data_IF_621472616010
#
_entry.id   IF_621472616010
#
_cell.length_a   1.000
_cell.length_b   1.000
_cell.length_c   1.000
_cell.angle_alpha   90.00
_cell.angle_beta   90.00
_cell.angle_gamma   90.00
#
_symmetry.space_group_name_H-M   'P 1'
#
loop_
_entity.id
_entity.type
_entity.pdbx_description
1 polymer ?
#
# COMPACT_ATOMS: atom_id res chain seq x y z
N UNK A 1 30.46 -0.85 -33.30
CA UNK A 1 30.76 -0.49 -31.59
C UNK A 1 29.63 -0.53 -30.55
N UNK A 2 28.57 -2.00 -30.17
CA UNK A 2 27.41 -1.88 -29.09
C UNK A 2 28.19 -0.96 -27.95
N UNK A 3 27.59 -0.50 -27.69
CA UNK A 3 27.71 -0.05 -25.97
C UNK A 3 26.48 -1.14 -25.02
N UNK A 4 27.26 -2.17 -24.63
CA UNK A 4 26.33 -2.79 -23.80
C UNK A 4 26.33 -2.33 -22.35
N UNK A 5 25.31 -1.07 -21.85
CA UNK A 5 25.23 -0.94 -20.70
C UNK A 5 25.11 -1.94 -19.25
N UNK A 6 26.68 -2.03 -19.14
CA UNK A 6 27.14 -2.54 -17.84
C UNK A 6 26.51 -1.98 -16.73
N UNK A 7 25.98 -3.06 -15.79
CA UNK A 7 25.19 -2.81 -14.83
C UNK A 7 26.01 -1.34 -13.88
N UNK A 8 25.29 -0.67 -13.67
CA UNK A 8 26.15 0.68 -13.23
C UNK A 8 26.23 0.71 -12.04
N UNK A 9 27.06 0.45 -10.92
CA UNK A 9 27.25 -0.17 -9.63
C UNK A 9 27.17 1.62 -9.10
N UNK A 10 26.00 1.43 -7.94
CA UNK A 10 25.47 2.66 -7.55
C UNK A 10 25.54 2.74 -5.99
N UNK A 11 25.21 3.88 -5.32
CA UNK A 11 24.77 3.60 -3.84
C UNK A 11 23.12 3.55 -3.41
N UNK A 12 22.96 3.28 -3.04
CA UNK A 12 21.16 2.76 -3.04
C UNK A 12 21.10 3.14 -1.57
N UNK A 13 19.75 4.54 -1.19
CA UNK A 13 19.29 4.78 0.10
C UNK A 13 18.55 3.31 0.51
N UNK A 14 19.51 2.82 1.21
CA UNK A 14 18.85 1.77 1.99
C UNK A 14 19.14 1.92 3.91
N UNK A 15 18.46 2.61 4.40
CA UNK A 15 18.77 2.83 5.66
C UNK A 15 18.18 1.88 6.92
N UNK A 16 19.15 1.38 7.59
CA UNK A 16 18.25 0.47 8.70
C UNK A 16 17.08 1.07 9.35
N UNK A 17 16.20 0.65 10.63
CA UNK A 17 15.56 0.78 11.30
C UNK A 17 16.01 1.91 12.43
N UNK A 18 17.63 1.31 12.61
CA UNK A 18 17.70 2.41 13.48
C UNK A 18 18.24 3.84 12.90
N UNK A 19 19.13 3.58 12.30
CA UNK A 19 19.26 4.90 11.09
C UNK A 19 17.91 5.60 10.91
N UNK A 20 17.00 5.44 10.10
CA UNK A 20 15.64 6.13 10.55
C UNK A 20 15.15 6.67 11.60
N UNK A 21 15.55 6.24 12.80
CA UNK A 21 15.28 6.78 13.78
C UNK A 21 16.36 8.24 14.33
N UNK A 22 17.35 7.35 14.25
CA UNK A 22 18.54 8.19 15.12
C UNK A 22 19.04 9.36 13.81
N UNK A 23 18.82 9.41 12.85
CA UNK A 23 19.55 10.10 11.78
C UNK A 23 18.63 11.00 10.92
N UNK A 24 17.39 10.80 11.09
CA UNK A 24 16.43 11.32 9.97
C UNK A 24 15.39 11.80 11.46
N UNK A 25 14.67 11.13 11.69
CA UNK A 25 13.05 11.17 12.66
C UNK A 25 13.82 12.38 13.50
N UNK A 26 14.41 12.00 14.68
CA UNK A 26 15.09 12.57 15.59
C UNK A 26 15.81 14.15 14.93
N UNK A 27 16.33 14.10 14.40
CA UNK A 27 17.02 15.61 13.94
C UNK A 27 15.19 16.21 13.54
N UNK A 28 14.83 15.71 12.69
CA UNK A 28 12.94 16.64 11.94
C UNK A 28 12.43 16.63 13.32
N UNK A 29 12.18 16.24 14.48
CA UNK A 29 11.67 16.85 15.70
C UNK A 29 11.95 17.71 16.50
N UNK A 30 13.40 17.58 16.54
CA UNK A 30 14.56 18.55 17.17
C UNK A 30 14.56 19.84 16.21
N UNK A 31 13.66 20.01 15.03
CA UNK A 31 13.76 21.20 14.15
C UNK A 31 15.17 21.72 13.75
N UNK A 32 15.93 20.34 13.60
CA UNK A 32 16.99 20.28 12.96
C UNK A 32 17.31 20.28 11.58
N UNK A 33 17.71 20.63 10.58
CA UNK A 33 17.66 20.46 9.05
C UNK A 33 18.52 18.97 8.83
N UNK A 34 17.32 18.21 8.08
CA UNK A 34 17.32 17.18 7.77
C UNK A 34 18.15 17.10 6.13
N UNK A 35 19.63 17.47 5.76
CA UNK A 35 19.71 16.86 4.31
C UNK A 35 19.79 15.72 3.45
N UNK A 36 18.20 15.67 3.41
CA UNK A 36 17.99 14.25 2.66
C UNK A 36 17.31 14.29 2.12
N UNK A 37 17.09 14.21 0.60
CA UNK A 37 16.14 14.13 -0.25
C UNK A 37 15.11 13.13 -0.86
N UNK A 38 15.79 11.74 -0.38
CA UNK A 38 15.12 10.88 -0.27
C UNK A 38 14.09 10.60 0.31
N UNK A 39 13.71 11.37 1.76
CA UNK A 39 12.65 11.58 2.51
C UNK A 39 11.73 13.00 2.71
N UNK A 40 10.16 12.74 1.95
CA UNK A 40 9.56 13.93 2.33
C UNK A 40 8.55 14.30 2.53
N UNK A 41 8.20 15.31 3.30
CA UNK A 41 6.82 15.62 4.22
C UNK A 41 5.66 15.09 3.44
N UNK A 42 4.83 14.51 3.36
CA UNK A 42 3.50 14.17 3.05
C UNK A 42 2.46 13.91 4.20
N UNK A 43 1.40 14.37 3.81
CA UNK A 43 0.16 14.10 4.95
C UNK A 43 0.03 12.30 4.61
N UNK A 44 0.20 11.32 5.07
CA UNK A 44 -0.75 10.15 4.70
C UNK A 44 -1.65 9.80 5.37
N UNK A 45 -2.15 10.40 6.31
CA UNK A 45 -3.62 10.47 7.18
C UNK A 45 -4.68 10.93 6.85
N UNK A 46 -5.80 10.63 7.01
CA UNK A 46 -6.80 11.59 6.40
C UNK A 46 -8.20 11.34 5.52
N UNK A 47 -9.51 11.82 5.55
CA UNK A 47 -10.14 11.47 4.36
C UNK A 47 -9.52 11.78 2.96
N UNK A 48 -8.70 12.33 2.42
CA UNK A 48 -8.08 12.99 1.21
C UNK A 48 -6.97 12.52 0.98
N UNK A 49 -6.30 11.25 1.48
CA UNK A 49 -4.77 10.97 1.52
C UNK A 49 -4.78 9.70 0.95
N UNK A 50 -5.56 9.51 -0.39
CA UNK A 50 -5.55 7.82 -1.12
C UNK A 50 -3.87 7.88 -1.22
N UNK A 51 -3.21 6.56 -0.80
CA UNK A 51 -1.79 6.48 -0.97
C UNK A 51 -1.51 6.87 -2.39
N UNK A 52 -2.19 6.38 -3.74
CA UNK A 52 -1.80 7.03 -5.03
C UNK A 52 -1.84 8.61 -5.27
N UNK A 53 -2.66 9.18 -4.65
CA UNK A 53 -2.90 10.73 -4.98
C UNK A 53 -1.88 11.39 -3.88
N UNK A 54 -1.40 10.87 -2.51
CA UNK A 54 -0.37 11.74 -1.88
C UNK A 54 0.94 10.97 -2.39
N UNK A 55 0.97 10.09 -2.56
CA UNK A 55 2.84 9.79 -3.15
C UNK A 55 2.68 9.71 -5.09
N UNK A 56 2.64 10.68 -5.23
CA UNK A 56 2.79 11.81 -6.68
C UNK A 56 3.78 11.37 -7.03
N UNK A 57 3.98 12.33 -8.12
CA UNK A 57 5.58 12.21 -8.64
C UNK A 57 6.45 12.83 -8.14
N UNK A 58 6.45 13.77 -7.21
CA UNK A 58 7.19 15.13 -6.49
C UNK A 58 7.90 13.46 -5.63
N UNK A 59 7.32 12.32 -5.08
CA UNK A 59 7.88 11.28 -3.59
C UNK A 59 8.72 10.87 -4.84
N UNK A 60 9.96 10.39 -4.08
CA UNK A 60 11.81 9.78 -4.39
C UNK A 60 10.84 8.41 -4.29
N UNK A 61 11.12 7.62 -5.37
CA UNK A 61 10.66 6.36 -5.56
C UNK A 61 11.96 5.73 -5.77
N UNK A 62 12.15 4.88 -5.18
CA UNK A 62 14.01 4.05 -5.25
C UNK A 62 13.27 1.89 -5.86
N UNK A 63 13.76 2.05 -6.45
CA UNK A 63 13.69 0.67 -6.91
C UNK A 63 13.48 -0.23 -6.48
N UNK A 64 12.80 -1.70 -6.36
CA UNK A 64 13.59 -2.73 -5.05
C UNK A 64 13.36 -3.91 -5.99
N UNK A 65 14.29 -4.02 -6.69
CA UNK A 65 13.49 -5.46 -7.61
C UNK A 65 12.81 -5.16 -8.70
N UNK A 66 12.22 -6.09 -9.37
CA UNK A 66 11.72 -5.83 -10.33
C UNK A 66 9.83 -5.15 -10.51
N UNK A 67 9.07 -5.56 -9.28
CA UNK A 67 7.92 -5.02 -9.27
C UNK A 67 7.72 -4.21 -7.78
N UNK A 68 8.76 -3.95 -7.37
CA UNK A 68 8.53 -3.64 -5.74
C UNK A 68 9.37 -1.43 -6.00
N UNK A 69 8.64 -0.97 -5.26
CA UNK A 69 9.73 0.49 -5.06
C UNK A 69 8.84 0.84 -3.45
N UNK A 70 10.13 1.67 -3.08
CA UNK A 70 10.54 1.89 -1.83
C UNK A 70 10.21 4.12 -1.97
N UNK A 71 9.04 4.17 -1.08
CA UNK A 71 9.32 5.81 -0.87
C UNK A 71 9.80 5.81 1.05
N UNK A 72 10.20 7.21 1.26
CA UNK A 72 9.89 7.33 2.51
C UNK A 72 9.53 8.84 3.03
N UNK A 73 8.75 8.82 3.72
CA UNK A 73 7.77 10.07 4.31
C UNK A 73 7.30 10.25 5.61
N UNK A 74 7.94 11.68 5.91
CA UNK A 74 8.10 11.98 7.03
C UNK A 74 5.96 12.22 7.29
N UNK A 75 5.35 12.64 8.28
CA UNK A 75 4.01 12.96 8.04
C UNK A 75 3.52 13.03 9.90
N UNK A 76 3.03 14.16 9.56
CA UNK A 76 2.60 14.50 11.11
C UNK A 76 1.70 13.33 11.52
N UNK A 77 1.34 13.10 13.01
CA UNK A 77 0.54 11.95 14.06
C UNK A 77 -0.25 12.96 14.37
N UNK A 78 -1.45 13.55 14.17
CA UNK A 78 -2.64 14.46 14.69
C UNK A 78 -3.62 13.21 15.86
N UNK A 79 -2.92 14.29 16.83
CA UNK A 79 -4.02 13.20 18.23
C UNK A 79 -5.31 12.67 17.80
N UNK A 80 -6.10 13.15 16.81
CA UNK A 80 -7.44 13.34 16.45
C UNK A 80 -7.52 12.49 14.69
N UNK A 81 -6.33 11.53 14.43
CA UNK A 81 -6.55 10.50 13.62
C UNK A 81 -7.28 9.64 13.99
N UNK A 82 -8.50 9.51 13.37
CA UNK A 82 -9.26 8.34 14.00
C UNK A 82 -8.99 6.73 13.95
N UNK A 83 -8.49 6.24 15.36
CA UNK A 83 -8.36 5.01 15.14
C UNK A 83 -9.80 4.51 15.18
N UNK A 84 -10.46 4.33 13.68
CA UNK A 84 -11.77 3.75 13.19
C UNK A 84 -11.55 2.57 13.92
N UNK A 85 -12.76 2.26 14.76
CA UNK A 85 -13.36 0.75 15.07
C UNK A 85 -13.73 0.30 13.99
N UNK A 86 -12.52 -0.60 13.69
CA UNK A 86 -13.26 -1.74 12.92
C UNK A 86 -14.46 -2.30 13.25
N UNK A 87 -15.59 -1.89 13.04
CA UNK A 87 -16.93 -2.18 13.21
C UNK A 87 -16.94 -3.32 12.55
N UNK A 88 -16.08 -4.95 12.74
CA UNK A 88 -16.50 -6.31 11.92
C UNK A 88 -17.70 -6.37 12.60
N UNK A 89 -18.53 -5.67 12.11
CA UNK A 89 -19.85 -6.91 12.23
C UNK A 89 -19.72 -7.86 11.83
N UNK A 90 -19.40 -9.37 12.65
CA UNK A 90 -19.29 -10.36 12.53
C UNK A 90 -20.19 -10.96 12.87
N UNK A 91 -21.27 -11.50 12.33
CA UNK A 91 -22.29 -11.88 12.47
C UNK A 91 -21.88 -13.40 13.47
N UNK A 92 -22.03 -12.43 14.89
CA UNK A 92 -22.46 -13.73 15.92
C UNK A 92 -23.70 -14.08 16.19
N UNK A 93 -23.53 -15.33 16.14
CA UNK A 93 -24.93 -16.45 16.03
C UNK A 93 -24.78 -16.01 17.60
N UNK A 94 -25.72 -15.51 18.79
CA UNK A 94 -25.62 -16.03 19.84
C UNK A 94 -25.54 -17.35 20.40
N UNK A 95 -24.20 -18.00 21.04
CA UNK A 95 -23.91 -18.89 22.12
C UNK A 95 -22.59 -18.95 22.98
N UNK A 96 -23.08 -18.87 24.45
CA UNK A 96 -21.65 -19.47 24.99
C UNK A 96 -21.14 -18.17 25.83
N UNK A 97 -21.48 -18.31 26.80
CA UNK A 97 -21.05 -17.38 28.58
C UNK A 97 -19.35 -18.34 28.74
N UNK A 98 -18.35 -17.18 29.16
CA UNK A 98 -17.05 -17.76 29.18
C UNK A 98 -16.00 -16.93 28.73
N UNK A 99 -15.16 -15.85 29.64
CA UNK A 99 -13.70 -15.43 29.84
C UNK A 99 -13.74 -13.94 28.41
N UNK A 100 -13.95 -13.02 29.45
CA UNK A 100 -13.57 -11.48 28.49
C UNK A 100 -12.31 -11.67 27.98
N UNK A 101 -12.29 -12.31 26.81
CA UNK A 101 -11.64 -11.83 25.70
C UNK A 101 -11.45 -10.24 25.41
N UNK A 102 -10.39 -9.33 25.72
CA UNK A 102 -10.50 -8.19 25.88
C UNK A 102 -9.78 -8.06 24.56
N UNK A 103 -10.90 -7.88 23.33
CA UNK A 103 -10.97 -7.65 21.82
C UNK A 103 -9.82 -6.33 21.87
N UNK A 104 -8.36 -7.21 21.10
CA UNK A 104 -7.23 -6.25 21.10
C UNK A 104 -7.85 -5.03 19.90
N UNK A 105 -7.85 -4.10 20.46
CA UNK A 105 -8.49 -2.55 19.29
C UNK A 105 -7.25 -2.38 18.32
N UNK A 106 -7.73 -3.28 17.12
CA UNK A 106 -6.84 -2.97 16.04
C UNK A 106 -6.35 -1.57 15.93
N UNK A 107 -5.04 -1.53 15.17
CA UNK A 107 -4.92 -0.22 15.01
C UNK A 107 -4.96 0.17 13.36
N UNK A 108 -5.92 0.99 13.36
CA UNK A 108 -6.47 1.71 12.00
C UNK A 108 -6.00 3.15 12.10
N UNK A 109 -5.92 3.34 10.96
CA UNK A 109 -5.66 5.15 10.54
C UNK A 109 -6.43 5.31 9.20
N UNK A 110 -7.31 5.89 8.53
CA UNK A 110 -7.79 6.19 7.63
C UNK A 110 -6.41 7.01 6.26
N UNK A 111 -7.13 6.22 5.40
CA UNK A 111 -6.19 7.18 4.27
C UNK A 111 -7.21 7.05 3.22
N UNK A 112 -7.95 7.99 2.77
CA UNK A 112 -8.65 8.39 1.68
C UNK A 112 -9.94 7.58 1.97
N UNK A 113 -10.04 6.91 0.64
CA UNK A 113 -11.35 5.93 0.17
C UNK A 113 -10.91 4.23 1.42
N UNK A 114 -9.77 4.36 1.97
CA UNK A 114 -9.05 2.92 2.76
C UNK A 114 -8.57 3.45 4.15
N UNK A 115 -8.14 2.33 4.19
CA UNK A 115 -7.38 2.40 5.67
C UNK A 115 -6.15 1.73 5.95
N UNK A 116 -5.15 2.71 6.64
CA UNK A 116 -4.23 1.67 7.09
C UNK A 116 -4.20 0.77 7.96
N UNK A 117 -4.32 -0.90 7.87
CA UNK A 117 -4.76 -1.33 9.10
C UNK A 117 -3.46 -2.40 9.78
N UNK A 118 -3.12 -1.91 11.00
CA UNK A 118 -2.17 -2.64 11.61
C UNK A 118 -1.68 -4.44 11.52
N UNK A 119 -0.79 -4.48 10.84
CA UNK A 119 -0.45 -6.39 10.49
C UNK A 119 0.51 -6.65 11.75
N UNK A 120 1.11 -5.91 12.91
CA UNK A 120 1.82 -6.19 13.87
C UNK A 120 1.50 -5.37 14.65
N UNK A 121 1.93 -5.95 16.35
CA UNK A 121 1.77 -4.60 17.33
C UNK A 121 2.82 -3.97 17.19
N UNK A 122 3.29 -3.28 18.43
CA UNK A 122 4.48 -2.25 18.38
C UNK A 122 5.84 -2.97 18.74
N UNK A 123 6.57 -3.02 17.62
CA UNK A 123 8.01 -3.09 17.73
C UNK A 123 8.89 -2.59 18.26
N UNK A 124 9.47 -2.92 19.51
CA UNK A 124 10.55 -1.93 19.82
C UNK A 124 11.88 -1.85 18.95
N UNK A 125 12.48 -0.82 18.43
CA UNK A 125 13.83 -0.60 17.85
C UNK A 125 14.19 -0.06 19.24
N UNK A 126 15.79 -1.02 19.27
CA UNK A 126 16.45 -0.52 20.24
C UNK A 126 18.01 -0.46 19.90
N UNK A 127 18.60 0.54 20.73
CA UNK A 127 20.42 0.77 19.93
C UNK A 127 21.20 -0.18 20.81
N UNK A 128 22.54 0.06 20.68
CA UNK A 128 23.05 -1.29 21.03
C UNK A 128 23.37 -1.58 22.41
N UNK A 129 23.17 -0.62 23.34
CA UNK A 129 22.49 -0.41 24.86
C UNK A 129 21.30 -0.94 25.54
N UNK A 130 20.21 -1.40 24.18
CA UNK A 130 19.45 -2.21 24.43
C UNK A 130 18.09 -1.00 24.75
N UNK A 131 18.40 0.35 25.14
CA UNK A 131 17.38 1.45 25.23
C UNK A 131 16.69 1.38 24.06
N UNK A 132 15.05 1.34 24.75
CA UNK A 132 14.55 1.84 23.18
C UNK A 132 14.33 3.10 22.72
N UNK A 133 14.97 3.00 21.20
CA UNK A 133 14.88 4.21 20.80
C UNK A 133 13.46 4.77 20.17
N UNK A 134 12.47 3.98 19.68
CA UNK A 134 11.30 3.96 19.03
C UNK A 134 10.66 2.82 18.74
N UNK A 135 9.15 2.85 18.31
CA UNK A 135 8.39 1.83 17.97
C UNK A 135 8.54 1.84 16.13
N UNK A 136 8.33 0.57 15.49
CA UNK A 136 7.95 0.16 14.40
C UNK A 136 6.53 -0.42 14.32
N UNK A 137 5.42 -0.14 13.56
CA UNK A 137 4.52 -0.63 13.20
C UNK A 137 4.16 -1.13 11.72
N UNK A 138 3.96 -2.35 11.15
CA UNK A 138 3.39 -2.42 10.06
C UNK A 138 2.17 -2.29 9.17
N UNK A 139 1.74 -2.07 8.36
CA UNK A 139 0.57 -1.68 8.18
C UNK A 139 -0.26 -2.13 6.50
N UNK A 140 -0.83 -2.47 6.19
CA UNK A 140 -1.43 -2.88 5.12
C UNK A 140 -2.28 -1.82 4.59
N UNK A 141 -2.74 -1.34 3.32
CA UNK A 141 -3.83 -0.52 2.90
C UNK A 141 -4.69 -1.65 2.70
N UNK A 142 -5.77 -0.78 2.92
CA UNK A 142 -6.99 -1.54 2.34
C UNK A 142 -7.87 -0.88 1.66
N UNK A 143 -8.28 -0.88 0.70
CA UNK A 143 -9.75 0.20 0.07
C UNK A 143 -11.06 -0.30 0.34
N UNK A 144 -11.77 0.71 1.45
CA UNK A 144 -13.22 0.35 1.90
C UNK A 144 -14.31 0.80 1.67
N UNK A 145 -14.26 1.60 0.50
CA UNK A 145 -14.57 2.72 0.02
C UNK A 145 -14.57 2.46 -1.57
N UNK A 146 -15.36 1.36 -2.19
CA UNK A 146 -14.93 1.46 -3.95
C UNK A 146 -15.93 2.61 -4.42
N UNK A 147 -17.00 2.69 -4.38
CA UNK A 147 -18.20 3.54 -4.83
C UNK A 147 -17.63 5.11 -4.86
N UNK A 148 -17.10 5.79 -4.07
CA UNK A 148 -16.27 7.17 -3.91
C UNK A 148 -15.36 7.03 -5.18
N UNK A 149 -14.47 5.93 -5.46
CA UNK A 149 -13.27 6.03 -6.41
C UNK A 149 -13.85 5.23 -7.29
N UNK A 150 -14.90 4.22 -7.76
CA UNK A 150 -15.28 4.23 -9.12
C UNK A 150 -16.20 6.11 -9.65
N UNK A 151 -16.52 6.93 -8.82
CA UNK A 151 -17.23 8.36 -9.62
C UNK A 151 -16.07 8.66 -10.53
N UNK A 152 -14.93 8.48 -10.09
CA UNK A 152 -13.72 9.05 -11.12
C UNK A 152 -13.69 8.27 -12.27
N UNK A 153 -13.95 6.78 -12.71
CA UNK A 153 -13.51 5.94 -13.66
C UNK A 153 -11.96 5.54 -13.54
N UNK A 154 -11.96 5.16 -11.92
CA UNK A 154 -10.62 4.72 -11.40
C UNK A 154 -10.39 3.65 -11.47
N UNK A 155 -9.30 3.14 -12.52
CA UNK A 155 -9.01 1.96 -12.61
C UNK A 155 -8.12 1.51 -11.91
N UNK A 156 -8.76 0.00 -10.74
CA UNK A 156 -8.23 0.01 -9.79
C UNK A 156 -6.96 -0.88 -9.80
N UNK A 157 -7.56 -2.08 -10.47
CA UNK A 157 -6.34 -2.76 -11.51
C UNK A 157 -5.22 -2.70 -12.04
N UNK A 158 -4.44 -1.60 -12.11
CA UNK A 158 -3.62 -1.05 -12.30
C UNK A 158 -2.92 -0.38 -10.69
N UNK A 159 -3.64 -0.65 -9.40
CA UNK A 159 -2.80 -0.68 -8.08
C UNK A 159 -2.25 -1.73 -7.65
N UNK A 160 -0.99 -1.45 -7.30
CA UNK A 160 -0.35 -2.17 -6.53
C UNK A 160 -0.60 -2.54 -5.45
N UNK A 161 -0.29 -3.66 -4.28
CA UNK A 161 -0.44 -3.17 -2.84
C UNK A 161 0.57 -2.71 -2.32
N UNK A 162 0.12 -1.31 -1.40
CA UNK A 162 0.88 -0.74 -0.45
C UNK A 162 1.04 -1.67 0.84
N UNK A 163 2.05 -1.31 1.46
CA UNK A 163 2.40 -1.78 2.90
C UNK A 163 3.54 -0.33 3.43
N UNK A 164 2.83 -0.20 4.32
CA UNK A 164 3.67 0.97 5.16
C UNK A 164 4.56 0.26 6.92
N UNK A 165 5.79 0.34 6.49
CA UNK A 165 6.48 0.72 8.27
C UNK A 165 6.24 2.00 8.67
N UNK A 166 5.35 2.17 9.81
CA UNK A 166 5.40 3.41 10.52
C UNK A 166 6.77 3.32 11.86
N UNK A 167 7.80 4.05 11.33
CA UNK A 167 8.46 4.58 12.76
C UNK A 167 8.11 5.73 13.71
N UNK A 168 8.05 6.01 14.77
CA UNK A 168 7.94 6.63 15.72
C UNK A 168 8.47 6.65 16.69
N UNK A 169 9.59 7.66 17.33
CA UNK A 169 10.71 8.10 18.17
C UNK A 169 9.75 8.20 20.08
N UNK A 170 10.51 6.96 20.29
CA UNK A 170 10.04 7.10 22.21
C UNK A 170 9.66 8.39 22.74
N UNK A 171 9.08 8.24 23.35
CA UNK A 171 8.00 9.67 23.83
C UNK A 171 7.83 11.06 23.25
N UNK A 172 8.10 10.76 21.36
CA UNK A 172 7.37 12.03 20.80
C UNK A 172 6.03 11.36 20.03
N UNK A 173 5.20 11.66 19.75
CA UNK A 173 4.04 11.73 19.36
C UNK A 173 3.30 12.08 18.02
N UNK A 174 4.49 13.59 17.96
CA UNK A 174 3.96 14.47 16.70
C UNK A 174 4.52 14.25 15.21
N UNK A 175 5.14 13.17 15.05
CA UNK A 175 5.70 12.75 13.58
C UNK A 175 5.88 11.33 13.70
N UNK A 176 5.94 11.10 12.65
CA UNK A 176 6.78 9.57 11.91
C UNK A 176 7.01 9.80 10.74
N UNK A 177 7.98 8.53 10.69
CA UNK A 177 8.65 8.55 9.42
C UNK A 177 8.02 6.83 8.89
N UNK A 178 7.71 6.60 7.28
CA UNK A 178 7.35 6.24 6.85
C UNK A 178 8.06 5.09 5.68
N UNK A 179 8.30 4.37 6.01
CA UNK A 179 8.60 3.71 4.55
C UNK A 179 7.62 3.04 4.38
N UNK A 180 7.37 3.23 2.59
CA UNK A 180 6.40 3.04 2.22
C UNK A 180 6.46 1.82 1.18
N UNK A 181 6.05 0.60 0.93
CA UNK A 181 6.37 -0.66 -0.11
C UNK A 181 5.39 -0.15 -0.93
N UNK A 182 5.37 0.14 -2.79
CA UNK A 182 4.06 -0.41 -3.07
C UNK A 182 4.67 -1.68 -4.20
N UNK A 183 4.07 -2.98 -3.92
CA UNK A 183 4.26 -3.96 -4.59
C UNK A 183 3.26 -3.97 -5.84
N UNK A 184 3.66 -3.98 -7.17
CA UNK A 184 2.82 -3.94 -8.45
C UNK A 184 2.41 -4.99 -9.37
N UNK A 185 3.12 -6.54 -8.15
CA UNK A 185 3.19 -7.86 -8.98
C UNK A 185 2.07 -8.20 -8.37
N UNK A 186 1.34 -7.51 -7.21
CA UNK A 186 0.39 -7.64 -6.29
C UNK A 186 -0.95 -7.10 -6.34
N UNK A 187 -2.00 -7.31 -6.34
CA UNK A 187 -3.33 -6.38 -6.41
C UNK A 187 -4.15 -5.81 -5.33
N UNK A 188 -4.57 -4.70 -5.37
CA UNK A 188 -4.75 -4.25 -4.09
C UNK A 188 -5.50 -4.68 -3.01
N UNK A 189 -4.96 -4.33 -2.09
CA UNK A 189 -6.76 -5.00 -0.75
C UNK A 189 -7.79 -4.31 -1.23
N UNK A 190 -9.05 -5.01 -1.33
CA UNK A 190 -10.58 -4.56 -1.04
C UNK A 190 -11.23 -4.95 -0.16
N UNK A 191 -11.83 -4.43 0.95
CA UNK A 191 -12.58 -5.13 1.71
C UNK A 191 -14.09 -4.30 1.81
N UNK A 192 -15.36 -5.00 2.00
CA UNK A 192 -16.40 -4.57 2.22
C UNK A 192 -16.76 -4.34 0.44
N UNK A 193 -17.57 -4.97 -0.03
CA UNK A 193 -18.42 -5.21 -1.45
C UNK A 193 -19.39 -5.67 -1.16
N UNK A 194 -20.24 -4.49 -1.53
CA UNK A 194 -22.05 -5.26 -1.83
C UNK A 194 -21.74 -6.88 -3.00
N UNK A 195 -22.09 -7.44 -2.93
CA UNK A 195 -21.91 -8.78 -3.56
C UNK A 195 -21.86 -8.67 -5.26
N UNK A 196 -22.32 -7.45 -5.64
CA UNK A 196 -21.77 -7.21 -6.84
C UNK A 196 -21.20 -6.61 -7.87
N UNK A 197 -20.18 -5.70 -6.91
CA UNK A 197 -19.26 -4.87 -6.95
C UNK A 197 -18.15 -5.56 -6.95
N UNK A 198 -17.62 -7.01 -6.02
CA UNK A 198 -17.10 -7.96 -6.26
C UNK A 198 -16.58 -9.07 -7.54
N UNK A 199 -17.65 -9.09 -8.18
CA UNK A 199 -18.24 -9.90 -9.46
C UNK A 199 -17.68 -9.13 -10.75
N UNK A 200 -17.88 -7.91 -10.79
CA UNK A 200 -17.38 -7.24 -11.74
C UNK A 200 -15.92 -7.02 -11.71
N UNK A 201 -14.92 -6.47 -10.71
CA UNK A 201 -13.95 -6.24 -10.25
C UNK A 201 -12.63 -7.53 -10.18
N UNK A 202 -13.53 -9.27 -10.27
CA UNK A 202 -12.66 -10.52 -10.10
C UNK A 202 -12.95 -10.66 -11.26
N UNK A 203 -13.63 -10.42 -12.44
CA UNK A 203 -14.03 -10.50 -13.88
C UNK A 203 -13.25 -10.19 -14.36
N UNK A 204 -12.49 -8.49 -14.05
CA UNK A 204 -12.10 -8.12 -14.75
C UNK A 204 -10.46 -8.39 -14.47
N UNK A 205 -10.04 -8.45 -13.59
CA UNK A 205 -9.09 -8.95 -12.96
C UNK A 205 -8.46 -10.92 -14.16
N UNK A 206 -9.34 -11.09 -14.20
CA UNK A 206 -9.55 -12.61 -14.57
C UNK A 206 -9.38 -12.43 -16.41
N UNK A 207 -9.80 -11.46 -17.06
CA UNK A 207 -10.09 -11.20 -18.45
C UNK A 207 -8.42 -10.19 -18.85
N UNK A 208 -8.33 -9.78 -18.38
CA UNK A 208 -6.89 -9.24 -18.05
C UNK A 208 -5.36 -9.97 -18.19
N UNK A 209 -5.47 -11.26 -17.13
CA UNK A 209 -5.03 -12.34 -17.06
C UNK A 209 -4.67 -13.46 -18.09
N UNK A 210 -5.61 -13.27 -18.98
CA UNK A 210 -5.89 -14.35 -20.44
C UNK A 210 -5.58 -13.29 -21.93
N UNK A 211 -5.17 -12.23 -21.74
CA UNK A 211 -4.77 -11.10 -22.46
C UNK A 211 -3.73 -11.36 -22.77
N UNK A 212 -3.00 -11.70 -21.61
CA UNK A 212 -1.26 -11.62 -21.32
C UNK A 212 -0.86 -13.18 -21.77
N UNK A 213 -1.62 -13.76 -21.86
CA UNK A 213 -0.87 -15.57 -22.29
C UNK A 213 -1.54 -16.01 -23.72
N UNK A 214 -1.43 -14.84 -24.45
CA UNK A 214 -1.30 -15.72 -26.54
C UNK A 214 -0.16 -15.29 -26.88
N UNK A 215 1.03 -16.15 -26.72
CA UNK A 215 2.19 -15.74 -27.68
C UNK A 215 1.65 -16.37 -28.92
N UNK A 216 1.94 -16.00 -30.29
CA UNK A 216 1.74 -16.43 -31.61
C UNK A 216 1.05 -17.68 -31.78
N UNK A 217 0.51 -17.58 -32.60
CA UNK A 217 -0.37 -18.34 -33.81
C UNK A 217 -0.53 -18.50 -35.41
N UNK A 218 -0.15 -19.15 -35.92
CA UNK A 218 0.17 -18.34 -37.17
C UNK A 218 -1.55 -17.68 -38.05
N UNK A 219 -0.76 -17.01 -38.81
CA UNK A 219 -1.85 -17.20 -39.91
C UNK A 219 -2.29 -18.12 -40.57
N UNK A 220 -3.07 -18.68 -40.85
CA UNK A 220 -3.18 -19.30 -42.16
C UNK A 220 -5.01 -19.59 -42.43
N UNK A 221 -5.13 -19.19 -43.67
CA UNK A 221 -6.11 -19.22 -44.82
C UNK A 221 -6.84 -20.18 -44.04
N UNK A 222 -8.39 -19.78 -44.19
CA UNK A 222 -9.30 -20.54 -45.34
C UNK A 222 -10.63 -19.69 -45.71
N UNK A 223 -10.69 -18.96 -46.90
CA UNK A 223 -11.36 -18.63 -47.82
C UNK A 223 -11.95 -19.94 -48.79
N UNK A 224 -13.35 -20.42 -48.28
CA UNK A 224 -14.27 -21.14 -49.44
C UNK A 224 -15.48 -21.14 -49.01
N UNK A 225 -16.51 -20.96 -49.09
CA UNK A 225 -17.92 -21.05 -49.73
C UNK A 225 -18.59 -22.30 -49.00
N UNK A 226 -19.52 -22.56 -49.27
CA UNK A 226 -20.80 -21.80 -50.00
C UNK A 226 -22.07 -21.74 -49.81
N UNK A 227 -22.80 -20.52 -50.26
CA UNK A 227 -24.18 -20.51 -50.93
C UNK A 227 -25.15 -21.28 -50.09
N UNK A 228 -26.42 -20.24 -49.87
CA UNK A 228 -28.15 -20.54 -49.62
C UNK A 228 -28.91 -21.36 -50.67
N UNK A 229 -29.34 -22.26 -50.49
CA UNK A 229 -30.87 -22.66 -51.48
C UNK A 229 -32.05 -22.05 -49.98
N UNK A 230 -32.50 -21.40 -50.60
CA UNK A 230 -34.33 -21.46 -49.75
C UNK A 230 -35.14 -20.85 -51.08
N UNK A 231 -36.00 -21.66 -51.94
CA UNK A 231 -37.02 -21.96 -52.64
C UNK A 231 -38.29 -20.94 -52.29
N UNK A 232 -38.76 -19.77 -52.56
CA UNK A 232 -39.82 -19.63 -53.15
C UNK A 232 -40.00 -19.24 -54.40
#
# INVERSE_FOLDING_TARGET
MGFELGDVVGFVFSPTDTDLLKYFLKPKINGEEVSCNFIVEKQIYGANCNPWDVLDSSTPWIASGKSKKIAYVFTRLNDKAPLVRSSVVGNKSLSGSGSGVQRRKQYVKLGGCGSWNGLTGRMPIKDNNKNVLGIRRVLNFQINDVSGALRNNFDFTKLGHYKLDEFVLAGCHDYALCRITLDTSKTPMVVNLQNDDVSNIICSMQSLNVLGKRKSFQAQDCCSGPTKLLCT
#
